data_IF_952094697400
#
_entry.id   IF_952094697400
#
_cell.length_a   1.000
_cell.length_b   1.000
_cell.length_c   1.000
_cell.angle_alpha   90.00
_cell.angle_beta   90.00
_cell.angle_gamma   90.00
#
_symmetry.space_group_name_H-M   'P 1'
#
loop_
_entity.id
_entity.type
_entity.pdbx_description
1 polymer ?
#
# COMPACT_ATOMS: atom_id res chain seq x y z
N UNK A 1 -16.69 37.32 -14.64
CA UNK A 1 -15.23 37.21 -14.87
C UNK A 1 -15.25 36.11 -15.58
N UNK A 2 -14.53 35.97 -16.88
CA UNK A 2 -14.55 35.08 -17.69
C UNK A 2 -13.79 34.13 -17.24
N UNK A 3 -14.15 32.57 -17.39
CA UNK A 3 -12.73 31.42 -17.27
C UNK A 3 -11.83 31.24 -17.77
N UNK A 4 -11.52 32.42 -19.08
CA UNK A 4 -10.28 32.46 -19.94
C UNK A 4 -9.39 33.02 -19.31
N UNK A 5 -9.88 34.20 -18.55
CA UNK A 5 -8.68 35.15 -17.86
C UNK A 5 -8.23 34.44 -16.43
N UNK A 6 -9.14 33.77 -15.75
CA UNK A 6 -8.79 32.70 -14.56
C UNK A 6 -7.71 31.94 -15.16
N UNK A 7 -8.19 31.14 -16.53
CA UNK A 7 -7.07 30.73 -16.95
C UNK A 7 -5.58 30.46 -17.29
N UNK A 8 -5.83 32.11 -17.92
CA UNK A 8 -4.51 33.13 -18.42
C UNK A 8 -3.71 33.86 -17.18
N UNK A 9 -4.53 33.92 -16.36
CA UNK A 9 -3.78 34.18 -14.71
C UNK A 9 -3.00 32.84 -13.96
N UNK A 10 -3.76 31.85 -14.42
CA UNK A 10 -3.24 30.90 -13.56
C UNK A 10 -1.75 30.11 -14.54
N UNK A 11 -1.96 30.26 -16.10
CA UNK A 11 -1.14 29.58 -16.63
C UNK A 11 0.32 30.51 -16.85
N UNK A 12 -0.29 31.94 -16.49
CA UNK A 12 0.72 33.19 -16.03
C UNK A 12 1.92 32.95 -15.00
N UNK A 13 1.13 32.69 -14.17
CA UNK A 13 1.88 31.60 -12.86
C UNK A 13 2.33 30.83 -12.74
N UNK A 14 2.13 30.02 -13.62
CA UNK A 14 2.99 28.61 -14.05
C UNK A 14 4.06 29.10 -15.20
N UNK A 15 4.43 30.15 -15.65
CA UNK A 15 5.53 30.11 -16.35
C UNK A 15 6.81 31.27 -16.30
N UNK A 16 6.30 31.51 -14.82
CA UNK A 16 7.47 32.09 -13.92
C UNK A 16 8.92 32.25 -13.12
N UNK A 17 8.92 31.10 -12.19
CA UNK A 17 9.14 30.68 -11.54
C UNK A 17 9.51 29.31 -10.63
N UNK A 18 8.69 28.45 -11.55
CA UNK A 18 8.51 27.16 -10.84
C UNK A 18 9.09 26.58 -11.85
N UNK A 19 10.62 26.21 -12.06
CA UNK A 19 11.54 24.76 -12.27
C UNK A 19 10.63 23.81 -10.99
N UNK A 20 9.65 22.85 -11.30
CA UNK A 20 9.58 21.69 -10.83
C UNK A 20 10.88 20.94 -10.71
N UNK A 21 11.75 21.04 -9.89
CA UNK A 21 13.13 20.40 -9.86
C UNK A 21 12.53 19.00 -9.20
N UNK A 22 12.06 18.05 -10.12
CA UNK A 22 11.88 16.92 -9.27
C UNK A 22 12.90 16.20 -9.21
N UNK A 23 12.94 15.92 -7.55
CA UNK A 23 13.69 14.80 -6.71
C UNK A 23 14.25 13.85 -7.26
N UNK A 24 15.48 13.96 -8.03
CA UNK A 24 16.87 12.98 -8.42
C UNK A 24 17.25 13.16 -9.44
N UNK A 25 16.31 14.23 -10.22
CA UNK A 25 17.27 14.40 -11.71
C UNK A 25 17.69 16.06 -11.76
N UNK A 26 18.37 15.85 -12.61
CA UNK A 26 18.67 17.53 -13.13
C UNK A 26 17.73 17.82 -14.65
N UNK A 27 17.45 17.33 -14.93
CA UNK A 27 16.26 17.55 -15.91
C UNK A 27 14.76 17.72 -16.06
N UNK A 28 14.24 19.25 -16.07
CA UNK A 28 13.24 19.64 -15.88
C UNK A 28 11.49 18.91 -16.46
N UNK A 29 10.94 18.15 -16.34
CA UNK A 29 9.59 17.80 -16.75
C UNK A 29 9.38 17.97 -18.16
N UNK A 30 9.22 17.79 -19.22
CA UNK A 30 8.90 17.95 -20.69
C UNK A 30 7.76 19.07 -20.69
N UNK A 31 7.82 19.84 -21.78
CA UNK A 31 6.17 21.19 -21.32
C UNK A 31 5.12 20.41 -21.96
N UNK A 32 4.31 21.01 -22.06
CA UNK A 32 2.76 20.30 -22.11
C UNK A 32 2.98 20.10 -23.48
N UNK A 33 1.86 19.46 -24.50
CA UNK A 33 1.70 19.79 -25.74
C UNK A 33 0.69 20.06 -26.36
N UNK A 34 0.91 20.69 -27.19
CA UNK A 34 0.04 21.85 -27.91
C UNK A 34 -1.37 20.80 -28.37
N UNK A 35 -2.36 21.72 -28.26
CA UNK A 35 -3.98 21.05 -28.71
C UNK A 35 -3.96 20.76 -29.91
N UNK A 36 -3.14 20.83 -30.83
CA UNK A 36 -3.25 19.84 -32.06
C UNK A 36 -2.52 18.66 -32.19
N UNK A 37 -0.94 18.82 -31.25
CA UNK A 37 -0.40 17.77 -30.98
C UNK A 37 -1.20 16.32 -30.20
N UNK A 38 -1.63 16.78 -29.25
CA UNK A 38 -2.53 16.30 -28.88
C UNK A 38 -3.69 15.63 -28.87
N UNK A 39 -4.37 16.50 -30.02
CA UNK A 39 -5.68 15.73 -30.57
C UNK A 39 -5.00 14.50 -31.68
N UNK A 40 -3.85 15.04 -32.57
CA UNK A 40 -3.28 13.99 -33.69
C UNK A 40 -3.06 12.77 -33.22
N UNK A 41 -2.30 12.82 -31.02
CA UNK A 41 -1.98 11.97 -30.89
C UNK A 41 -3.28 10.74 -30.18
N UNK A 42 -3.86 11.83 -29.67
CA UNK A 42 -5.60 10.49 -29.18
C UNK A 42 -6.46 10.13 -31.11
N UNK A 43 -5.92 10.77 -32.00
CA UNK A 43 -6.15 10.15 -33.41
C UNK A 43 -5.72 8.81 -33.42
N UNK A 44 -4.16 8.82 -33.34
CA UNK A 44 -3.67 7.61 -33.47
C UNK A 44 -3.67 6.71 -32.40
N UNK A 45 -4.14 6.53 -31.46
CA UNK A 45 -4.29 5.92 -29.98
C UNK A 45 -5.49 5.42 -30.51
N UNK A 46 -6.47 6.03 -31.19
CA UNK A 46 -8.06 5.20 -31.33
C UNK A 46 -7.99 4.53 -32.94
N UNK A 47 -6.88 4.66 -33.99
CA UNK A 47 -6.40 3.83 -34.83
C UNK A 47 -5.69 2.05 -34.79
N UNK A 48 -5.11 2.82 -33.01
CA UNK A 48 -4.73 1.19 -33.01
C UNK A 48 -2.43 1.51 -32.99
N UNK A 49 -2.82 2.55 -33.64
CA UNK A 49 -0.52 2.58 -34.53
C UNK A 49 -0.27 3.20 -33.40
N UNK A 50 0.83 2.48 -33.04
CA UNK A 50 2.39 2.68 -32.19
C UNK A 50 2.11 2.95 -30.63
N UNK A 51 0.47 2.48 -30.21
CA UNK A 51 -0.33 2.60 -29.01
C UNK A 51 0.86 2.53 -27.80
N UNK A 52 1.68 1.65 -27.71
CA UNK A 52 2.97 2.06 -26.66
C UNK A 52 3.74 3.19 -25.88
N UNK A 53 4.02 3.66 -27.32
CA UNK A 53 4.86 5.08 -27.99
C UNK A 53 4.13 6.28 -27.63
N UNK A 54 3.04 6.19 -28.20
CA UNK A 54 1.96 7.23 -28.13
C UNK A 54 1.30 7.91 -26.42
N UNK A 55 1.49 6.71 -25.76
CA UNK A 55 1.17 6.04 -24.43
C UNK A 55 1.86 7.01 -23.79
N UNK A 56 2.72 6.08 -23.89
CA UNK A 56 4.50 6.89 -23.13
C UNK A 56 4.58 8.65 -23.16
N UNK A 57 4.60 8.67 -24.63
CA UNK A 57 4.41 10.62 -24.57
C UNK A 57 3.69 11.30 -24.22
N UNK A 58 2.10 10.73 -24.42
CA UNK A 58 1.25 11.61 -23.33
C UNK A 58 1.28 10.89 -22.16
N UNK A 59 1.97 9.98 -21.39
CA UNK A 59 1.91 10.58 -19.87
C UNK A 59 3.24 11.44 -19.52
N UNK A 60 4.48 11.30 -20.23
CA UNK A 60 5.44 12.00 -19.92
C UNK A 60 5.19 13.65 -20.24
N UNK A 61 4.23 13.93 -21.21
CA UNK A 61 3.78 15.38 -21.28
C UNK A 61 2.96 15.98 -20.22
N UNK A 62 2.21 14.94 -19.82
CA UNK A 62 1.37 15.49 -18.49
C UNK A 62 1.83 15.01 -17.41
N UNK A 63 2.84 14.61 -17.09
CA UNK A 63 3.63 14.55 -15.78
C UNK A 63 3.27 15.71 -14.73
N UNK A 64 3.75 17.12 -15.33
CA UNK A 64 3.53 17.92 -14.74
C UNK A 64 1.88 17.97 -14.01
N UNK A 65 1.24 17.76 -14.61
CA UNK A 65 -0.33 17.70 -13.97
C UNK A 65 -0.35 17.24 -12.85
N UNK A 66 0.13 15.89 -12.81
CA UNK A 66 0.81 14.86 -12.01
C UNK A 66 1.18 15.98 -10.54
N UNK A 67 2.22 16.72 -10.62
CA UNK A 67 2.44 17.31 -9.92
C UNK A 67 1.64 18.52 -9.00
N UNK A 68 1.04 19.11 -9.94
CA UNK A 68 0.24 20.28 -9.52
C UNK A 68 -0.70 19.58 -8.64
N UNK A 69 -1.48 18.66 -9.23
CA UNK A 69 -2.85 18.21 -8.36
C UNK A 69 -2.25 17.09 -6.82
N UNK A 70 -0.86 16.53 -6.82
CA UNK A 70 -0.24 16.09 -5.99
C UNK A 70 0.06 17.34 -5.01
N UNK A 71 0.37 18.52 -5.31
CA UNK A 71 0.47 19.65 -4.27
C UNK A 71 -0.57 20.19 -3.60
N UNK A 72 -2.13 19.38 -3.70
CA UNK A 72 -2.87 20.34 -3.25
C UNK A 72 -3.42 19.38 -1.91
N UNK A 73 -2.61 17.95 -1.97
CA UNK A 73 -2.60 17.11 -0.65
C UNK A 73 -1.04 17.08 -0.19
N UNK A 74 -0.73 18.17 -0.15
CA UNK A 74 0.70 18.05 0.67
C UNK A 74 0.39 17.93 2.44
N UNK A 75 -0.94 18.34 2.58
CA UNK A 75 -0.99 18.37 4.01
C UNK A 75 -1.84 17.43 4.81
N UNK A 76 -1.56 15.96 3.77
CA UNK A 76 -2.01 14.71 4.22
C UNK A 76 -1.43 14.02 5.51
N UNK A 77 0.38 14.27 4.93
CA UNK A 77 1.32 14.20 5.95
C UNK A 77 1.60 12.82 5.19
N UNK A 78 1.40 12.30 4.31
CA UNK A 78 1.87 11.59 2.95
C UNK A 78 3.32 12.28 2.44
N UNK A 79 4.38 11.67 2.08
CA UNK A 79 5.16 11.96 1.28
C UNK A 79 4.40 12.57 -0.19
N UNK A 80 4.76 14.05 -0.31
CA UNK A 80 5.08 14.37 -1.82
C UNK A 80 5.46 13.70 -2.81
N UNK A 81 6.31 12.96 -2.74
CA UNK A 81 7.16 11.84 -3.83
C UNK A 81 5.82 10.71 -4.24
N UNK A 82 5.92 9.78 -2.95
CA UNK A 82 4.21 8.88 -2.94
C UNK A 82 3.05 9.29 -3.21
N UNK A 83 2.63 10.35 -3.61
CA UNK A 83 1.45 11.39 -4.08
C UNK A 83 1.45 11.44 -5.17
N UNK A 84 2.87 11.71 -5.89
CA UNK A 84 3.38 11.68 -7.26
C UNK A 84 3.21 10.45 -8.22
N UNK A 85 3.92 9.47 -7.29
CA UNK A 85 3.66 7.67 -8.07
C UNK A 85 2.10 7.64 -8.04
N UNK A 86 1.52 7.49 -6.94
CA UNK A 86 -0.07 7.26 -6.84
C UNK A 86 -0.67 7.65 -7.82
N UNK A 87 -0.84 9.86 -8.30
CA UNK A 87 -0.83 10.51 -9.26
C UNK A 87 -0.85 9.61 -10.68
N UNK A 88 0.62 9.20 -10.70
CA UNK A 88 1.00 8.53 -12.31
C UNK A 88 -0.06 7.79 -12.63
N UNK A 89 -0.22 6.47 -11.71
CA UNK A 89 -0.87 5.48 -11.50
C UNK A 89 -2.10 5.74 -12.08
N UNK A 90 -2.51 6.74 -11.73
CA UNK A 90 -3.79 7.71 -11.80
C UNK A 90 -3.78 8.24 -13.15
N UNK A 91 -2.88 8.92 -13.79
CA UNK A 91 -2.72 8.98 -15.19
C UNK A 91 -3.15 8.47 -16.15
N UNK A 92 -1.87 7.11 -15.80
CA UNK A 92 -1.98 6.02 -16.80
C UNK A 92 -3.48 5.19 -16.87
N UNK A 93 -4.56 5.13 -16.00
CA UNK A 93 -5.37 4.44 -15.81
C UNK A 93 -6.44 5.79 -16.68
N UNK A 94 -6.02 6.99 -16.74
CA UNK A 94 -6.58 7.62 -17.54
C UNK A 94 -6.45 7.61 -18.58
N UNK A 95 -5.18 7.63 -19.26
CA UNK A 95 -5.25 7.71 -20.68
C UNK A 95 -5.61 6.37 -21.23
N UNK A 96 -5.75 5.06 -20.52
CA UNK A 96 -5.93 3.61 -21.20
C UNK A 96 -7.19 3.75 -21.45
N UNK A 97 -8.69 4.51 -20.45
CA UNK A 97 -9.98 4.30 -20.48
C UNK A 97 -10.44 5.62 -21.09
N UNK A 98 -9.24 6.24 -21.59
CA UNK A 98 -9.94 8.14 -22.37
C UNK A 98 -10.62 7.56 -23.71
N UNK A 99 -11.96 8.05 -23.54
CA UNK A 99 -12.23 8.27 -24.77
C UNK A 99 -13.01 9.62 -25.70
N UNK A 100 -12.25 9.88 -26.51
CA UNK A 100 -12.25 11.07 -27.03
C UNK A 100 -13.61 11.27 -27.96
N UNK A 101 -15.00 10.58 -27.92
CA UNK A 101 -15.93 10.96 -28.30
C UNK A 101 -17.12 11.61 -27.15
N UNK A 102 -16.36 11.37 -26.39
CA UNK A 102 -17.06 12.45 -25.01
C UNK A 102 -16.91 13.84 -25.53
N UNK A 103 -16.31 14.98 -26.18
CA UNK A 103 -16.00 15.82 -26.30
C UNK A 103 -15.53 16.70 -24.73
N UNK A 104 -14.55 15.96 -24.39
CA UNK A 104 -14.20 16.24 -22.72
C UNK A 104 -12.42 16.29 -22.88
N UNK A 105 -11.90 17.39 -22.82
CA UNK A 105 -10.64 17.40 -22.62
C UNK A 105 -9.84 16.22 -21.72
N UNK A 106 -8.43 15.76 -22.36
CA UNK A 106 -7.97 15.15 -21.51
C UNK A 106 -7.27 15.30 -20.27
N UNK A 107 -7.18 16.32 -19.98
CA UNK A 107 -6.38 17.26 -18.88
C UNK A 107 -7.61 17.28 -17.78
N UNK A 108 -9.23 17.27 -18.44
CA UNK A 108 -10.32 17.52 -17.56
C UNK A 108 -10.08 16.02 -16.71
N UNK A 109 -9.99 14.98 -17.75
CA UNK A 109 -10.68 13.83 -17.65
C UNK A 109 -9.35 13.32 -16.42
N UNK A 110 -7.78 13.24 -17.05
CA UNK A 110 -7.31 13.19 -16.20
C UNK A 110 -6.99 13.50 -15.01
N UNK A 111 -7.25 14.86 -14.58
CA UNK A 111 -7.32 15.72 -13.42
C UNK A 111 -8.44 15.21 -12.50
N UNK A 112 -9.46 13.84 -12.74
CA UNK A 112 -10.38 13.48 -11.89
C UNK A 112 -9.65 12.02 -11.43
N UNK A 113 -9.16 11.34 -12.50
CA UNK A 113 -8.48 10.12 -12.19
C UNK A 113 -7.46 10.21 -11.28
N UNK A 114 -6.71 10.78 -11.52
CA UNK A 114 -5.83 11.54 -10.39
C UNK A 114 -6.15 11.73 -9.19
N UNK A 115 -7.20 12.69 -9.09
CA UNK A 115 -7.94 13.23 -7.64
C UNK A 115 -7.72 11.66 -7.00
N UNK A 116 -8.96 10.76 -7.51
CA UNK A 116 -9.28 9.85 -7.17
C UNK A 116 -8.36 8.67 -6.81
N UNK A 117 -7.04 8.14 -7.34
CA UNK A 117 -6.24 7.70 -7.38
C UNK A 117 -5.70 8.25 -5.53
N UNK A 118 -5.18 9.32 -5.68
CA UNK A 118 -5.08 9.58 -4.22
C UNK A 118 -5.83 9.39 -3.42
N UNK A 119 -6.90 9.78 -3.08
CA UNK A 119 -8.10 9.93 -2.52
C UNK A 119 -8.58 8.52 -2.19
N UNK A 120 -7.94 7.73 -3.19
CA UNK A 120 -8.32 6.13 -2.33
C UNK A 120 -7.02 5.37 -1.72
N UNK A 121 -5.88 6.21 -2.25
CA UNK A 121 -4.95 5.99 -1.61
C UNK A 121 -4.60 6.42 0.08
N UNK A 122 -5.07 7.81 -0.16
CA UNK A 122 -5.43 8.38 1.77
C UNK A 122 -6.27 7.47 2.54
N UNK A 123 -7.54 7.02 1.65
CA UNK A 123 -8.47 6.27 2.36
C UNK A 123 -8.01 5.14 2.93
N UNK A 124 -6.88 4.06 2.49
CA UNK A 124 -6.22 2.95 2.81
C UNK A 124 -5.00 3.37 3.69
N UNK A 125 -4.49 4.53 3.45
CA UNK A 125 -3.20 4.84 4.98
C UNK A 125 -3.88 5.37 6.20
N UNK A 126 -5.09 5.89 6.21
CA UNK A 126 -6.03 6.37 7.10
C UNK A 126 -5.64 5.14 8.56
N UNK A 127 -5.46 4.10 8.15
CA UNK A 127 -5.34 3.02 9.01
C UNK A 127 -4.29 2.36 9.41
N UNK A 128 -3.81 2.94 8.43
CA UNK A 128 -1.83 3.06 9.13
C UNK A 128 -1.44 4.11 10.40
N UNK A 129 -2.27 5.45 9.93
CA UNK A 129 -2.10 6.38 11.01
C UNK A 129 -2.28 5.81 12.70
N UNK A 130 -3.17 5.08 12.73
CA UNK A 130 -3.21 4.65 14.23
C UNK A 130 -2.15 3.88 14.60
N UNK A 131 -0.88 2.97 13.71
CA UNK A 131 -0.18 2.37 14.40
C UNK A 131 0.94 3.04 14.94
N UNK A 132 1.49 2.57 16.10
CA UNK A 132 2.60 3.17 16.89
C UNK A 132 3.65 2.05 16.69
N UNK A 133 4.44 3.02 16.81
CA UNK A 133 6.13 2.03 16.65
C UNK A 133 6.23 1.72 17.94
N UNK A 134 6.83 0.64 17.99
CA UNK A 134 7.37 -0.40 19.06
C UNK A 134 9.06 0.28 19.37
N UNK A 135 9.55 1.58 19.47
CA UNK A 135 10.89 1.97 19.10
C UNK A 135 10.04 3.27 20.00
N UNK A 136 9.02 3.65 20.06
CA UNK A 136 8.05 4.64 20.90
C UNK A 136 8.36 5.04 22.22
N UNK A 137 9.24 6.07 22.90
CA UNK A 137 9.57 6.02 24.24
C UNK A 137 8.46 6.21 24.87
N UNK A 138 8.00 5.59 25.81
CA UNK A 138 7.04 5.36 26.81
C UNK A 138 7.00 6.57 27.94
N UNK A 139 8.57 6.49 28.48
CA UNK A 139 8.45 7.34 29.71
C UNK A 139 10.30 7.47 29.02
N UNK A 140 11.28 8.34 29.81
CA UNK A 140 12.35 8.87 29.54
C UNK A 140 12.87 9.62 31.14
N UNK A 141 13.78 8.69 31.77
CA UNK A 141 13.80 9.03 32.84
C UNK A 141 15.08 10.28 33.11
N UNK A 142 15.03 10.87 34.20
CA UNK A 142 15.97 11.74 34.19
C UNK A 142 17.74 11.34 34.11
N UNK A 143 18.04 10.59 33.86
CA UNK A 143 19.40 10.16 33.34
C UNK A 143 19.44 9.59 32.16
N UNK A 144 18.25 10.18 31.17
CA UNK A 144 18.40 9.92 29.72
C UNK A 144 17.66 8.55 29.29
N UNK A 145 17.35 7.12 30.23
CA UNK A 145 17.02 6.30 29.74
C UNK A 145 15.52 6.20 29.12
N UNK A 146 15.48 5.42 28.08
CA UNK A 146 14.05 5.93 27.23
C UNK A 146 13.58 3.78 27.78
N UNK A 147 12.78 4.17 28.28
CA UNK A 147 11.36 3.12 28.14
C UNK A 147 10.77 2.84 27.25
N UNK A 148 11.12 1.55 26.35
CA UNK A 148 10.27 1.56 24.96
C UNK A 148 9.01 0.77 25.38
N UNK A 149 8.30 1.17 24.25
CA UNK A 149 7.04 -0.07 24.09
C UNK A 149 7.46 -1.64 23.99
N UNK A 150 8.57 -1.73 23.20
CA UNK A 150 9.01 -3.13 22.98
C UNK A 150 9.35 -3.40 24.62
N UNK A 151 10.07 -2.97 25.19
CA UNK A 151 10.25 -3.53 26.77
C UNK A 151 9.25 -3.88 28.01
N UNK A 152 8.10 -3.11 27.33
CA UNK A 152 7.02 -3.91 28.04
C UNK A 152 6.32 -4.89 27.08
N UNK A 153 5.89 -5.04 25.99
CA UNK A 153 5.42 -5.96 25.27
C UNK A 153 6.26 -7.08 24.97
N UNK A 154 6.73 -7.81 25.92
CA UNK A 154 7.68 -9.22 25.79
C UNK A 154 6.61 -10.37 25.37
N UNK A 155 7.33 -10.78 25.14
CA UNK A 155 6.71 -12.51 25.10
C UNK A 155 6.84 -13.15 26.20
N UNK A 156 6.55 -14.55 27.10
CA UNK A 156 6.94 -14.97 27.86
C UNK A 156 8.21 -15.84 27.52
N UNK A 157 9.06 -16.09 28.58
CA UNK A 157 10.24 -16.17 28.33
C UNK A 157 10.15 -17.94 27.76
N UNK A 158 9.32 -18.78 28.05
CA UNK A 158 8.84 -20.12 28.02
C UNK A 158 7.82 -20.13 26.99
N UNK A 159 7.82 -19.30 26.22
CA UNK A 159 6.69 -19.65 24.57
C UNK A 159 7.81 -19.66 24.04
N UNK A 160 9.43 -19.66 23.63
CA UNK A 160 10.25 -20.28 22.53
C UNK A 160 10.76 -21.88 22.94
N UNK A 161 10.73 -21.89 23.79
CA UNK A 161 10.62 -23.57 24.77
C UNK A 161 9.43 -24.81 25.06
N UNK A 162 8.30 -23.83 24.96
CA UNK A 162 6.96 -24.68 25.32
C UNK A 162 6.88 -25.80 23.59
N UNK A 163 7.12 -25.04 22.63
CA UNK A 163 7.02 -26.30 21.65
C UNK A 163 8.24 -27.43 21.60
N UNK A 164 9.38 -27.09 22.61
CA UNK A 164 10.90 -28.07 22.54
C UNK A 164 9.93 -29.24 23.84
N UNK A 165 9.45 -28.00 24.78
CA UNK A 165 9.03 -29.00 25.91
C UNK A 165 7.89 -30.30 25.52
N UNK A 166 6.70 -29.63 24.80
CA UNK A 166 5.35 -30.02 24.63
C UNK A 166 5.90 -31.51 23.60
N UNK A 167 7.06 -31.31 22.69
CA UNK A 167 7.77 -32.29 21.62
C UNK A 167 7.99 -33.60 22.96
N UNK A 168 9.16 -33.17 23.91
CA UNK A 168 9.41 -34.16 24.66
C UNK A 168 9.13 -35.03 25.46
N UNK A 169 7.52 -34.31 25.88
CA UNK A 169 6.96 -34.42 26.98
C UNK A 169 5.96 -35.83 25.93
N UNK A 170 5.13 -35.32 24.75
CA UNK A 170 4.48 -36.16 23.34
C UNK A 170 5.50 -37.46 23.15
N UNK A 171 6.71 -37.45 23.15
CA UNK A 171 7.76 -38.67 23.11
C UNK A 171 7.94 -39.58 24.50
N UNK A 172 8.08 -38.88 25.29
CA UNK A 172 7.78 -39.80 26.94
C UNK A 172 6.62 -40.48 27.06
N UNK A 173 5.73 -39.75 26.71
CA UNK A 173 4.15 -40.46 26.88
C UNK A 173 4.61 -41.56 25.99
N UNK A 174 4.58 -41.52 24.69
CA UNK A 174 4.88 -42.62 23.96
C UNK A 174 5.22 -43.62 24.22
N UNK A 175 6.57 -43.21 24.93
CA UNK A 175 7.60 -44.76 25.50
C UNK A 175 7.19 -45.29 26.85
N UNK A 176 6.49 -44.55 27.26
CA UNK A 176 5.35 -44.84 28.43
C UNK A 176 4.42 -45.67 28.25
N UNK A 177 3.45 -45.04 27.21
CA UNK A 177 2.53 -46.23 26.76
C UNK A 177 3.03 -47.40 25.67
N UNK A 178 4.51 -47.33 25.36
CA UNK A 178 4.72 -48.83 25.12
C UNK A 178 5.52 -49.87 26.07
N UNK A 179 5.63 -49.19 27.34
CA UNK A 179 5.53 -49.98 28.45
C UNK A 179 4.16 -50.61 29.20
N UNK A 180 3.42 -50.49 28.75
CA UNK A 180 1.88 -51.31 28.92
C UNK A 180 1.78 -52.57 28.49
N UNK A 181 0.94 -53.61 29.62
CA UNK A 181 0.50 -54.18 28.69
C UNK A 181 -0.68 -54.03 27.46
N UNK A 182 -1.23 -54.87 26.26
CA UNK A 182 -2.01 -54.54 25.37
C UNK A 182 -3.82 -54.06 25.91
N UNK A 183 -3.60 -54.47 27.22
CA UNK A 183 -5.29 -54.09 27.32
C UNK A 183 -4.93 -52.91 28.20
N UNK A 184 -4.03 -52.44 29.07
CA UNK A 184 -3.57 -51.39 29.52
C UNK A 184 -3.18 -49.86 28.26
N UNK A 185 -3.27 -50.08 27.60
CA UNK A 185 -2.76 -49.58 26.27
C UNK A 185 -4.09 -49.23 25.46
N UNK A 186 -4.69 -50.25 24.99
CA UNK A 186 -6.22 -50.22 24.64
C UNK A 186 -7.07 -49.37 25.45
N UNK A 187 -7.35 -49.38 26.70
CA UNK A 187 -7.91 -48.57 28.33
C UNK A 187 -7.61 -46.98 27.83
N UNK A 188 -5.96 -47.04 27.78
CA UNK A 188 -5.70 -46.06 27.45
C UNK A 188 -5.63 -44.82 26.38
N UNK A 189 -5.91 -45.91 25.49
CA UNK A 189 -6.25 -45.13 23.75
C UNK A 189 -7.69 -44.55 24.26
N UNK A 190 -8.43 -45.35 24.64
CA UNK A 190 -10.12 -45.18 24.51
C UNK A 190 -10.51 -44.02 25.66
N UNK A 191 -9.96 -44.05 26.66
CA UNK A 191 -10.10 -43.20 27.65
C UNK A 191 -9.68 -41.51 27.53
N UNK A 192 -8.80 -41.29 26.97
CA UNK A 192 -7.87 -40.20 26.63
C UNK A 192 -7.84 -40.16 24.83
N UNK A 193 -8.72 -40.96 23.89
CA UNK A 193 -9.11 -40.35 22.57
C UNK A 193 -7.22 -40.22 22.06
N UNK A 194 -6.33 -40.70 22.24
CA UNK A 194 -5.16 -40.29 21.86
C UNK A 194 -4.91 -41.59 20.57
N UNK A 195 -5.83 -41.83 20.01
CA UNK A 195 -6.10 -42.29 18.47
C UNK A 195 -6.82 -41.08 17.54
N UNK A 196 -7.16 -39.93 17.81
CA UNK A 196 -7.51 -38.99 17.48
C UNK A 196 -9.22 -39.39 17.39
N UNK A 197 -9.58 -40.30 18.15
CA UNK A 197 -11.28 -40.54 18.49
C UNK A 197 -11.68 -39.67 20.17
N UNK A 198 -13.35 -39.12 19.91
CA UNK A 198 -13.44 -39.13 20.75
C UNK A 198 -13.27 -39.47 22.76
N UNK A 199 -12.95 -38.60 23.71
CA UNK A 199 -12.77 -39.29 24.99
C UNK A 199 -14.16 -39.90 25.36
N UNK A 200 -13.35 -41.14 26.04
CA UNK A 200 -14.51 -42.22 26.54
C UNK A 200 -14.67 -42.08 28.25
N UNK A 201 -15.53 -42.45 29.07
CA UNK A 201 -15.87 -42.33 30.59
C UNK A 201 -15.37 -43.54 31.40
N UNK A 202 -14.88 -43.75 32.35
CA UNK A 202 -14.59 -44.92 33.10
C UNK A 202 -15.29 -46.13 32.70
N UNK A 203 -16.68 -45.76 32.45
CA UNK A 203 -17.87 -46.48 32.23
C UNK A 203 -17.96 -47.33 30.86
N UNK A 204 -17.74 -46.68 30.20
CA UNK A 204 -17.85 -46.90 28.70
C UNK A 204 -16.43 -47.75 28.25
N UNK A 205 -15.16 -47.68 29.11
CA UNK A 205 -14.30 -48.34 28.47
C UNK A 205 -14.46 -49.76 29.08
#
# INVERSE_FOLDING_TARGET
>A
MKIKEILKCFLRQFDAENTVDYICGTEALPLPLSPEQESEMLGKLEQGEETDKVKAELIQHNLRLVVYIARKFDNTGVDPDDLVSVGTIGLIKAINSFKPDKNIKLATYASRCIENEILMYLRRTVRLKSEVSFDEPLNTDFEGNELLLSDILGTSADSVYGDIESSAEKELLKDALKKLSERERKIMFLRFGLNGGEEMTQKDV
#
